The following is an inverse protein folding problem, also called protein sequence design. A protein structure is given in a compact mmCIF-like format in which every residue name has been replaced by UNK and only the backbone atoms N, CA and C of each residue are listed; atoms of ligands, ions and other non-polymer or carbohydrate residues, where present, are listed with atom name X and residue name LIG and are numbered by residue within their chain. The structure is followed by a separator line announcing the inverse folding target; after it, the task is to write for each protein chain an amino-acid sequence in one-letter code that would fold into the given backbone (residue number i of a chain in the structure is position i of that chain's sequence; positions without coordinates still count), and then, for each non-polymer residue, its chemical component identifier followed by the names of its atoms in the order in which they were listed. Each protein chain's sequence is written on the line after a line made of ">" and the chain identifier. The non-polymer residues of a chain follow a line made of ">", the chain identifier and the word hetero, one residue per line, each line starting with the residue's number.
data_IF_197204965149
#
_entry.id   IF_197204965149
#
_cell.length_a   1.000
_cell.length_b   1.000
_cell.length_c   1.000
_cell.angle_alpha   90.00
_cell.angle_beta   90.00
_cell.angle_gamma   90.00
#
_symmetry.space_group_name_H-M   'P 1'
#
loop_
_entity.id
_entity.type
_entity.pdbx_description
1 polymer ?
#
# COMPACT_ATOMS: atom_id res chain seq x y z
N UNK A 1 -21.67 20.50 -35.86
CA UNK A 1 -20.47 20.52 -35.41
C UNK A 1 -20.30 19.35 -34.16
N UNK A 2 -20.07 17.80 -34.23
CA UNK A 2 -20.08 16.87 -33.44
C UNK A 2 -18.71 16.96 -32.55
N UNK A 3 -18.76 17.18 -31.36
CA UNK A 3 -17.84 18.02 -30.23
C UNK A 3 -17.51 15.83 -30.29
N UNK A 4 -16.12 15.83 -30.56
CA UNK A 4 -15.68 14.34 -30.56
C UNK A 4 -14.71 14.33 -28.81
N UNK A 5 -15.62 13.99 -28.15
CA UNK A 5 -15.22 13.26 -26.94
C UNK A 5 -14.27 12.49 -26.94
N UNK A 6 -12.42 12.95 -26.76
CA UNK A 6 -11.44 12.52 -26.91
C UNK A 6 -11.58 11.31 -25.63
N UNK A 7 -11.93 9.96 -25.79
CA UNK A 7 -11.70 9.06 -24.78
C UNK A 7 -10.12 8.50 -24.31
N UNK A 8 -10.02 9.29 -23.13
CA UNK A 8 -8.60 9.30 -23.09
C UNK A 8 -8.36 7.95 -22.85
N UNK A 9 -6.66 7.58 -23.27
CA UNK A 9 -6.38 6.11 -23.16
C UNK A 9 -6.69 5.62 -21.90
N UNK A 10 -6.97 4.25 -21.16
CA UNK A 10 -6.38 3.60 -20.00
C UNK A 10 -5.00 3.67 -19.46
N UNK A 11 -4.95 4.58 -18.33
CA UNK A 11 -3.36 4.39 -17.88
C UNK A 11 -3.18 2.76 -18.02
N UNK A 12 -1.67 2.43 -18.68
CA UNK A 12 -1.23 1.21 -18.96
C UNK A 12 -0.70 1.18 -17.35
N UNK A 13 -0.67 -0.13 -16.86
CA UNK A 13 0.28 -0.14 -15.08
C UNK A 13 1.53 0.15 -15.38
N UNK A 14 2.11 0.55 -14.48
CA UNK A 14 3.75 1.16 -14.62
C UNK A 14 3.83 -0.30 -14.64
N UNK A 15 5.21 -0.36 -15.50
CA UNK A 15 5.81 -2.09 -15.04
C UNK A 15 6.64 -1.88 -14.11
N UNK A 16 7.25 -2.98 -13.33
CA UNK A 16 8.39 -2.72 -12.62
C UNK A 16 9.77 -2.27 -13.21
N UNK A 17 10.15 -0.96 -12.52
CA UNK A 17 11.41 -0.08 -12.78
C UNK A 17 12.81 -0.63 -12.68
N UNK A 18 13.02 -1.95 -11.60
CA UNK A 18 14.10 -2.47 -11.41
C UNK A 18 14.58 -3.75 -12.28
N UNK A 19 13.14 -4.57 -13.05
CA UNK A 19 13.71 -5.55 -13.79
C UNK A 19 13.28 -5.13 -14.96
N UNK A 20 14.04 -6.09 -16.01
CA UNK A 20 13.29 -6.76 -17.02
C UNK A 20 11.73 -8.20 -17.18
N UNK A 21 11.50 -7.92 -17.81
CA UNK A 21 10.31 -9.26 -18.26
C UNK A 21 10.21 -10.62 -17.74
N UNK A 22 10.41 -10.86 -16.82
CA UNK A 22 10.81 -12.50 -16.07
C UNK A 22 12.11 -12.93 -15.88
N UNK A 23 12.22 -11.89 -14.91
CA UNK A 23 13.57 -12.31 -13.80
C UNK A 23 12.73 -12.79 -12.50
N UNK A 24 13.42 -13.90 -12.41
CA UNK A 24 12.92 -14.14 -10.31
C UNK A 24 14.08 -13.49 -9.76
N UNK A 25 13.01 -13.36 -8.17
CA UNK A 25 13.87 -13.09 -7.13
C UNK A 25 14.73 -13.71 -6.60
N UNK A 26 15.86 -13.23 -6.32
CA UNK A 26 17.17 -13.92 -6.11
C UNK A 26 17.18 -13.82 -4.25
N UNK A 27 16.20 -13.28 -3.47
CA UNK A 27 15.86 -12.54 -2.38
C UNK A 27 14.92 -12.93 -1.51
N UNK A 28 14.94 -14.02 -0.62
CA UNK A 28 14.06 -14.47 0.17
C UNK A 28 13.25 -13.39 0.67
N UNK A 29 12.14 -12.94 -0.07
CA UNK A 29 11.16 -11.92 1.05
C UNK A 29 10.06 -12.73 1.65
N UNK A 30 9.74 -12.30 2.89
CA UNK A 30 8.60 -12.64 3.82
C UNK A 30 7.60 -11.95 3.94
N UNK A 31 6.70 -11.84 3.62
CA UNK A 31 5.14 -10.70 3.83
C UNK A 31 5.18 -10.32 5.05
N UNK A 32 5.12 -11.13 6.40
CA UNK A 32 5.51 -10.63 7.54
C UNK A 32 6.43 -9.61 8.10
N UNK A 33 7.48 -9.50 7.50
CA UNK A 33 8.63 -8.80 7.23
C UNK A 33 8.21 -7.21 6.66
N UNK A 34 7.58 -7.29 5.75
CA UNK A 34 6.68 -6.26 4.78
C UNK A 34 6.04 -5.64 5.64
N UNK A 35 5.33 -5.99 6.00
CA UNK A 35 3.66 -5.34 6.86
C UNK A 35 4.92 -4.91 8.22
N UNK A 36 5.68 -6.01 9.05
CA UNK A 36 6.38 -5.02 10.41
C UNK A 36 7.07 -3.67 9.79
N UNK A 37 7.47 -3.73 8.54
CA UNK A 37 8.68 -2.61 7.94
C UNK A 37 7.44 -1.30 7.92
N UNK A 38 6.26 -1.63 6.98
CA UNK A 38 5.37 -0.42 6.53
C UNK A 38 4.55 -0.22 7.92
N UNK A 39 4.33 -1.20 9.29
CA UNK A 39 3.68 -0.89 10.74
C UNK A 39 4.72 -0.04 11.21
N UNK A 40 6.18 0.04 11.09
CA UNK A 40 6.81 0.55 11.90
C UNK A 40 7.15 1.81 11.61
N UNK A 41 6.95 2.10 9.85
CA UNK A 41 6.97 3.41 9.22
C UNK A 41 5.66 4.07 9.81
N UNK A 42 4.74 3.62 9.86
CA UNK A 42 3.65 4.01 9.86
C UNK A 42 3.37 4.86 11.34
N UNK A 43 3.81 4.10 12.57
CA UNK A 43 3.81 4.65 13.87
C UNK A 43 4.98 4.95 14.07
N UNK A 44 5.99 5.14 13.77
CA UNK A 44 6.98 6.24 14.01
C UNK A 44 7.01 7.72 13.41
N UNK A 45 5.98 7.83 12.14
CA UNK A 45 5.91 9.31 11.30
C UNK A 45 5.67 10.34 12.90
N UNK A 46 6.28 11.30 12.05
CA UNK A 46 6.51 12.82 13.12
C UNK A 46 5.30 13.19 13.42
N UNK A 47 5.38 13.72 14.50
CA UNK A 47 4.17 14.61 15.63
C UNK A 47 2.99 13.55 16.15
N UNK A 48 2.18 13.32 15.48
CA UNK A 48 1.10 12.84 15.25
C UNK A 48 0.82 11.28 14.72
N UNK A 49 0.40 10.86 15.87
CA UNK A 49 -0.25 9.46 15.37
C UNK A 49 -0.79 9.27 14.24
N UNK A 50 -0.72 8.28 13.22
CA UNK A 50 -1.75 8.06 12.09
C UNK A 50 -2.76 7.48 12.50
N UNK A 51 -3.33 6.93 12.97
CA UNK A 51 -4.78 6.70 13.62
C UNK A 51 -5.36 8.36 13.96
N UNK A 52 -4.61 9.14 14.56
CA UNK A 52 -5.70 10.51 14.95
C UNK A 52 -5.65 11.52 14.16
N UNK A 53 -5.48 10.90 12.69
CA UNK A 53 -5.60 11.79 11.85
C UNK A 53 -6.94 11.91 10.78
N UNK A 54 -7.48 13.00 9.75
CA UNK A 54 -8.00 12.81 9.11
C UNK A 54 -7.92 11.06 8.01
N UNK A 55 -9.03 10.58 7.71
CA UNK A 55 -8.92 9.69 6.56
C UNK A 55 -8.50 9.83 5.55
N UNK A 56 -8.57 10.99 4.58
CA UNK A 56 -7.29 11.10 3.52
C UNK A 56 -5.76 11.38 4.22
N UNK A 57 -5.61 11.77 5.09
CA UNK A 57 -4.19 11.83 5.22
C UNK A 57 -3.80 10.50 6.16
N UNK A 58 -4.29 9.43 6.49
CA UNK A 58 -4.28 8.05 7.30
C UNK A 58 -4.23 7.70 5.45
N UNK A 59 -5.12 7.21 4.75
CA UNK A 59 -4.70 7.06 3.65
C UNK A 59 -2.86 7.29 2.52
N UNK A 60 -2.74 8.85 2.70
CA UNK A 60 -1.80 9.77 2.26
C UNK A 60 -0.65 8.62 2.97
N UNK A 61 -1.01 8.61 4.20
CA UNK A 61 0.62 7.80 4.86
C UNK A 61 0.88 6.81 4.55
N UNK A 62 -0.13 5.84 4.45
CA UNK A 62 0.11 4.63 3.98
C UNK A 62 0.52 4.60 2.66
N UNK A 63 -0.08 5.47 1.33
CA UNK A 63 0.28 5.21 0.05
C UNK A 63 1.92 6.05 0.15
N UNK A 64 2.06 7.30 1.06
CA UNK A 64 3.82 7.17 1.06
C UNK A 64 4.68 6.27 1.69
N UNK A 65 4.30 5.61 2.30
CA UNK A 65 5.09 4.12 3.08
C UNK A 65 5.19 3.58 2.06
N UNK A 66 4.29 3.30 1.40
CA UNK A 66 4.19 2.04 0.23
C UNK A 66 5.17 2.61 -1.00
N UNK A 67 5.32 4.04 -1.12
CA UNK A 67 5.94 4.79 -1.95
C UNK A 67 7.63 4.97 -1.84
N UNK A 68 7.84 4.03 0.09
CA UNK A 68 9.26 4.23 0.03
C UNK A 68 9.39 5.96 0.50
N UNK A 69 8.49 6.69 0.46
CA UNK A 69 8.69 8.13 0.56
C UNK A 69 7.91 8.88 1.95
N UNK A 70 8.15 8.15 3.31
CA UNK A 70 7.39 8.55 4.07
C UNK A 70 8.11 10.08 5.12
N UNK A 71 7.66 10.74 5.89
CA UNK A 71 8.12 12.04 6.64
C UNK A 71 8.98 10.83 7.84
N UNK A 72 10.33 11.04 7.44
CA UNK A 72 11.24 10.74 8.89
C UNK A 72 11.64 11.12 9.78
N UNK A 73 11.39 12.61 9.59
CA UNK A 73 11.17 13.28 10.56
C UNK A 73 10.75 15.01 9.99
N UNK A 74 10.47 15.84 11.48
CA UNK A 74 9.76 17.04 10.92
C UNK A 74 10.18 17.39 9.87
N UNK A 75 8.85 17.86 8.37
CA UNK A 75 9.11 18.19 7.04
C UNK A 75 10.38 17.85 6.83
N UNK A 76 11.07 16.45 6.92
CA UNK A 76 11.84 15.52 6.11
C UNK A 76 12.03 14.51 5.63
N UNK A 77 12.03 14.31 4.36
CA UNK A 77 11.70 13.12 3.59
C UNK A 77 12.89 12.28 3.55
N UNK A 78 13.04 10.80 2.69
CA UNK A 78 14.02 10.70 2.61
C UNK A 78 15.47 10.67 1.58
N UNK A 79 15.12 11.99 0.75
CA UNK A 79 16.12 12.58 -0.35
C UNK A 79 16.52 13.71 0.52
N UNK A 80 15.80 13.99 1.31
CA UNK A 80 16.60 15.06 1.91
C UNK A 80 17.17 14.87 2.69
N UNK A 81 17.15 12.98 3.58
CA UNK A 81 18.46 13.41 4.85
C UNK A 81 18.41 11.41 4.05
N UNK A 82 19.45 10.72 3.02
CA UNK A 82 19.42 9.87 2.48
C UNK A 82 20.39 8.75 3.08
N UNK A 83 21.25 9.17 4.20
CA UNK A 83 21.76 7.88 5.12
C UNK A 83 21.45 7.74 6.49
N UNK A 84 19.57 8.39 6.24
CA UNK A 84 18.75 8.32 7.60
C UNK A 84 18.93 6.72 8.04
N UNK A 85 18.78 6.27 9.12
CA UNK A 85 18.42 5.08 9.45
C UNK A 85 16.64 4.86 9.03
N UNK A 86 15.43 5.44 9.02
CA UNK A 86 14.29 5.33 8.54
C UNK A 86 14.06 5.65 6.87
N UNK A 87 15.50 6.42 6.28
CA UNK A 87 15.23 6.78 4.98
C UNK A 87 15.56 5.88 4.20
N UNK A 88 16.87 4.70 5.31
CA UNK A 88 17.43 3.23 4.50
C UNK A 88 16.17 2.45 4.34
N UNK A 89 15.45 2.19 6.02
CA UNK A 89 14.03 1.44 5.78
C UNK A 89 13.24 1.77 4.97
N UNK A 90 12.73 2.94 4.76
CA UNK A 90 11.62 2.94 4.00
C UNK A 90 12.33 2.96 2.92
N UNK A 91 13.34 2.71 2.07
CA UNK A 91 13.71 2.59 0.72
C UNK A 91 13.94 1.02 0.94
N UNK A 92 14.29 0.03 1.79
CA UNK A 92 14.42 -1.31 2.00
C UNK A 92 12.64 -2.06 1.73
N UNK A 93 12.05 -1.50 2.32
CA UNK A 93 10.51 -1.67 2.89
C UNK A 93 9.78 -1.74 1.15
N UNK A 94 10.00 -0.53 0.54
CA UNK A 94 9.53 -0.22 -0.74
C UNK A 94 10.27 -0.56 -1.64
N UNK A 95 11.39 -1.23 -1.48
CA UNK A 95 12.30 -2.22 -2.48
C UNK A 95 11.53 -3.99 -2.01
N UNK A 96 11.55 -4.36 -1.05
CA UNK A 96 10.67 -5.19 -0.98
C UNK A 96 9.26 -5.63 -1.51
N UNK A 97 8.85 -4.23 -1.42
CA UNK A 97 7.06 -4.60 -2.01
C UNK A 97 7.73 -4.19 -3.76
N UNK A 98 8.49 -3.87 -4.38
CA UNK A 98 9.10 -3.97 -5.74
C UNK A 98 8.82 -5.73 -6.10
N UNK A 99 9.82 -6.19 -4.95
CA UNK A 99 10.12 -7.23 -4.57
C UNK A 99 8.92 -8.79 -4.73
N UNK A 100 7.50 -7.97 -5.20
CA UNK A 100 6.29 -9.03 -4.94
C UNK A 100 5.92 -8.88 -5.84
N UNK A 101 4.82 -9.89 -6.46
CA UNK A 101 4.06 -9.95 -7.67
C UNK A 101 2.70 -8.98 -7.29
N UNK A 102 2.37 -8.20 -7.95
CA UNK A 102 0.96 -7.41 -7.96
C UNK A 102 -0.01 -7.80 -8.30
N UNK A 103 -1.12 -6.90 -8.84
CA UNK A 103 -2.27 -7.52 -9.39
C UNK A 103 -2.48 -7.79 -10.49
N UNK A 104 -1.03 -8.18 -11.57
CA UNK A 104 -0.76 -8.61 -12.47
C UNK A 104 0.54 -9.70 -12.33
N UNK A 105 1.08 -10.06 -13.19
CA UNK A 105 2.39 -11.24 -13.07
C UNK A 105 3.40 -10.19 -13.88
N UNK A 106 2.96 -8.87 -14.29
CA UNK A 106 4.18 -7.98 -15.22
C UNK A 106 4.19 -7.02 -13.96
N UNK A 107 3.61 -6.70 -12.85
CA UNK A 107 3.57 -5.48 -12.13
C UNK A 107 4.11 -5.76 -10.51
N UNK A 108 5.07 -5.62 -10.40
CA UNK A 108 4.93 -5.67 -8.89
C UNK A 108 4.00 -5.18 -7.63
N UNK A 109 4.26 -5.37 -6.63
CA UNK A 109 3.07 -5.05 -5.79
C UNK A 109 2.82 -3.29 -5.26
N UNK A 110 3.91 -3.10 -5.27
CA UNK A 110 4.33 -1.17 -5.11
C UNK A 110 3.56 -0.73 -6.27
N UNK A 111 3.63 -1.09 -7.30
CA UNK A 111 3.25 -0.09 -8.56
C UNK A 111 1.94 -0.50 -8.61
N UNK A 112 1.42 -1.61 -8.20
CA UNK A 112 -0.07 -1.65 -8.12
C UNK A 112 -0.83 -1.07 -7.33
N UNK A 113 -0.17 -1.08 -5.93
CA UNK A 113 -1.09 0.16 -4.75
C UNK A 113 -1.20 1.41 -5.29
N UNK A 114 0.47 1.97 -5.97
CA UNK A 114 0.43 3.40 -6.31
C UNK A 114 -0.30 3.54 -7.51
N UNK A 115 -0.61 2.30 -8.80
CA UNK A 115 -1.27 3.11 -9.64
C UNK A 115 -2.74 2.92 -9.44
N UNK A 116 -3.15 2.22 -8.07
CA UNK A 116 -4.52 2.06 -7.50
C UNK A 116 -4.96 3.49 -7.38
N UNK A 117 -3.83 4.28 -6.22
CA UNK A 117 -4.49 5.51 -5.74
C UNK A 117 -3.94 6.50 -6.80
N UNK A 118 -3.17 6.64 -7.97
CA UNK A 118 -3.02 7.49 -9.01
C UNK A 118 -4.63 7.62 -9.70
N UNK A 119 -5.41 6.46 -10.11
CA UNK A 119 -6.03 6.33 -10.96
C UNK A 119 -7.59 6.85 -9.66
N UNK A 120 -7.77 6.79 -8.93
CA UNK A 120 -8.89 6.79 -7.95
C UNK A 120 -8.44 8.35 -7.87
N UNK A 121 -6.90 9.29 -7.50
CA UNK A 121 -6.94 10.91 -8.15
C UNK A 121 -7.50 11.26 -9.40
N UNK A 122 -7.04 10.81 -10.11
CA UNK A 122 -7.38 10.57 -11.80
C UNK A 122 -8.99 10.80 -11.50
N UNK A 123 -10.00 10.40 -11.20
CA UNK A 123 -11.31 10.01 -11.41
C UNK A 123 -12.19 11.17 -10.63
N UNK A 124 -11.29 12.00 -9.90
CA UNK A 124 -11.96 13.08 -9.19
C UNK A 124 -12.37 13.52 -7.96
N UNK A 125 -11.80 12.16 -6.81
CA UNK A 125 -11.57 12.24 -5.67
C UNK A 125 -13.04 12.20 -5.01
N UNK A 126 -14.02 11.26 -4.56
CA UNK A 126 -15.14 11.08 -3.80
C UNK A 126 -14.27 10.72 -2.43
N UNK A 127 -15.11 10.78 -1.15
CA UNK A 127 -15.19 10.89 0.03
C UNK A 127 -15.36 9.34 -0.43
N UNK A 128 -16.37 9.04 -0.31
CA UNK A 128 -17.35 7.48 -0.30
C UNK A 128 -16.27 6.45 -1.15
N UNK A 129 -15.73 7.11 -2.18
CA UNK A 129 -14.64 6.00 -2.99
C UNK A 129 -13.30 6.01 -2.16
N UNK A 130 -12.88 7.26 -1.33
CA UNK A 130 -12.02 6.54 -1.07
C UNK A 130 -11.93 5.51 0.26
N UNK A 131 -12.44 5.47 0.66
CA UNK A 131 -12.46 4.23 1.45
C UNK A 131 -13.02 2.94 1.11
N UNK A 132 -13.14 2.85 -0.37
CA UNK A 132 -13.67 1.94 -0.87
C UNK A 132 -11.86 1.35 -1.72
N UNK A 133 -11.08 2.79 -2.60
CA UNK A 133 -9.86 2.17 -2.96
C UNK A 133 -9.34 1.92 -1.69
N UNK A 134 -9.14 2.81 -0.60
CA UNK A 134 -8.19 2.63 0.63
C UNK A 134 -8.40 0.83 1.03
N UNK A 135 -9.51 0.30 1.49
CA UNK A 135 -9.88 -1.52 1.23
C UNK A 135 -9.52 -2.28 0.18
N UNK A 136 -9.50 -1.81 -1.05
CA UNK A 136 -8.97 -2.37 -2.28
C UNK A 136 -7.46 -2.32 -2.26
N UNK A 137 -6.51 -1.17 -1.84
CA UNK A 137 -5.38 -1.16 -1.21
C UNK A 137 -4.66 -2.80 -0.55
N UNK A 138 -5.73 -2.29 0.67
CA UNK A 138 -5.15 -2.92 1.85
C UNK A 138 -5.29 -5.05 1.62
N UNK A 139 -6.70 -5.05 0.94
CA UNK A 139 -6.87 -6.41 0.14
C UNK A 139 -5.78 -6.72 -0.58
N UNK A 140 -5.36 -5.96 -1.66
CA UNK A 140 -4.51 -6.08 -2.31
C UNK A 140 -2.96 -6.58 -1.53
N UNK A 141 -2.54 -5.51 -0.55
CA UNK A 141 -1.03 -5.95 0.21
C UNK A 141 -1.60 -7.48 0.45
N UNK A 142 -2.41 -7.37 1.41
CA UNK A 142 -2.90 -8.49 2.37
C UNK A 142 -2.61 -10.40 1.29
N UNK A 143 -3.90 -10.02 0.52
CA UNK A 143 -4.03 -10.73 -0.65
C UNK A 143 -2.45 -11.58 -1.03
N UNK A 144 -1.63 -10.85 -1.21
CA UNK A 144 -0.13 -10.73 -2.17
C UNK A 144 0.63 -11.40 -1.03
N UNK A 145 0.95 -10.35 -0.53
CA UNK A 145 1.55 -11.05 0.76
C UNK A 145 1.32 -12.46 1.54
N UNK A 146 0.15 -13.03 1.77
CA UNK A 146 -0.46 -14.15 1.92
C UNK A 146 0.25 -15.30 0.88
N UNK A 147 -0.49 -14.80 0.02
CA UNK A 147 0.39 -15.55 -1.24
C UNK A 147 1.60 -16.21 -1.19
N UNK A 148 2.51 -15.01 -1.23
CA UNK A 148 3.91 -15.07 -0.90
C UNK A 148 4.38 -15.97 -0.06
N UNK A 149 3.88 -15.99 1.05
CA UNK A 149 4.19 -16.47 2.17
C UNK A 149 4.17 -18.10 2.36
N UNK A 150 3.23 -18.53 1.30
CA UNK A 150 2.18 -19.54 0.90
C UNK A 150 1.20 -20.25 1.87
N UNK A 151 0.15 -19.00 2.73
CA UNK A 151 -0.74 -19.13 3.23
C UNK A 151 -2.10 -19.02 2.23
N UNK A 152 -2.85 -19.87 2.82
CA UNK A 152 -4.46 -19.78 2.19
C UNK A 152 -5.29 -18.48 2.71
N UNK A 153 -6.22 -18.35 1.49
CA UNK A 153 -7.15 -17.53 2.42
C UNK A 153 -7.91 -17.67 3.84
N UNK A 154 -8.01 -16.93 4.73
CA UNK A 154 -8.36 -17.11 6.52
C UNK A 154 -9.05 -15.63 6.62
N UNK A 155 -10.17 -16.23 7.28
CA UNK A 155 -11.05 -14.83 7.58
C UNK A 155 -10.88 -14.12 8.66
N UNK A 156 -9.73 -14.59 9.26
CA UNK A 156 -8.96 -13.88 10.38
C UNK A 156 -7.52 -13.37 10.16
N UNK A 157 -7.57 -11.93 10.68
CA UNK A 157 -6.03 -11.33 10.34
C UNK A 157 -4.69 -12.12 10.94
N UNK A 158 -3.91 -11.94 10.02
CA UNK A 158 -2.93 -11.99 10.89
C UNK A 158 -2.52 -10.64 11.63
N UNK A 159 -1.23 -11.40 12.67
CA UNK A 159 -1.17 -10.25 13.47
C UNK A 159 -0.33 -9.24 13.03
N UNK A 160 0.35 -9.37 12.27
CA UNK A 160 0.87 -8.11 11.43
C UNK A 160 0.16 -7.37 10.64
N UNK A 161 -1.13 -7.40 10.12
CA UNK A 161 -2.00 -7.60 9.41
C UNK A 161 -2.45 -6.38 10.77
N UNK A 162 -2.98 -7.04 11.63
CA UNK A 162 -3.90 -5.96 12.87
C UNK A 162 -3.00 -5.07 12.91
N UNK A 163 -0.98 -5.53 13.29
CA UNK A 163 -0.46 -4.34 13.71
C UNK A 163 -0.73 -2.80 12.57
N UNK A 164 -0.42 -3.53 11.54
CA UNK A 164 -0.39 -2.28 10.03
C UNK A 164 -2.54 -1.98 10.26
N UNK A 165 -3.10 -2.73 10.60
CA UNK A 165 -4.24 -1.63 10.93
C UNK A 165 -4.21 -0.59 11.65
N UNK A 166 -3.84 -1.63 12.98
CA UNK A 166 -3.94 -0.60 14.29
C UNK A 166 -3.06 0.54 14.26
N UNK A 167 -2.17 0.31 13.37
CA UNK A 167 -1.08 1.20 13.22
C UNK A 167 -1.61 2.83 12.42
N UNK A 168 -2.43 2.08 11.61
CA UNK A 168 -3.42 2.98 10.08
C UNK A 168 -4.85 3.68 10.88
N UNK A 169 -5.48 2.87 11.91
CA UNK A 169 -6.98 3.56 12.14
C UNK A 169 -7.36 3.48 13.38
N UNK A 170 -6.21 2.82 14.14
CA UNK A 170 -6.10 2.21 16.04
C UNK A 170 -7.28 1.34 15.48
N UNK A 171 -7.76 0.76 17.10
CA UNK A 171 -8.11 -0.35 17.75
C UNK A 171 -9.97 0.38 18.19
N UNK A 172 -10.13 1.92 17.60
CA UNK A 172 -11.93 2.06 17.87
C UNK A 172 -12.76 1.11 17.13
N UNK A 173 -13.82 0.63 18.03
CA UNK A 173 -15.23 -0.82 17.84
C UNK A 173 -15.39 -0.06 16.01
N UNK A 174 -15.42 1.31 16.10
CA UNK A 174 -16.39 1.89 15.06
C UNK A 174 -15.35 2.32 13.91
N UNK A 175 -14.04 2.30 14.25
CA UNK A 175 -13.08 2.47 13.40
C UNK A 175 -12.97 0.64 12.50
N UNK A 176 -12.61 0.06 13.42
CA UNK A 176 -12.68 -1.62 13.02
C UNK A 176 -13.76 -1.77 11.89
N UNK A 177 -14.93 -1.40 11.83
CA UNK A 177 -15.83 -1.64 11.42
C UNK A 177 -16.40 -0.93 9.88
N UNK A 178 -15.36 0.69 10.17
CA UNK A 178 -15.14 1.23 8.98
C UNK A 178 -14.57 1.16 8.33
N UNK A 179 -13.05 0.27 8.40
CA UNK A 179 -11.89 0.80 8.09
C UNK A 179 -11.17 -0.24 7.85
N UNK A 180 -11.34 -1.38 8.43
CA UNK A 180 -10.65 -2.65 8.34
C UNK A 180 -11.22 -3.52 7.29
N UNK A 181 -10.64 -4.10 6.22
CA UNK A 181 -10.88 -4.57 5.08
C UNK A 181 -12.09 -5.65 5.52
N UNK A 182 -12.74 -6.47 5.07
CA UNK A 182 -13.20 -7.17 5.26
C UNK A 182 -13.24 -8.61 4.35
N UNK A 183 -12.24 -9.72 5.50
CA UNK A 183 -11.49 -10.78 4.72
C UNK A 183 -12.44 -12.03 4.16
N UNK A 184 -13.35 -12.08 4.16
CA UNK A 184 -14.52 -12.58 3.44
C UNK A 184 -14.48 -12.59 1.99
N UNK A 185 -13.90 -11.02 1.57
CA UNK A 185 -13.56 -10.63 -0.15
C UNK A 185 -12.23 -10.94 -0.65
N UNK A 186 -11.62 -11.35 -0.02
CA UNK A 186 -10.29 -11.70 -0.73
C UNK A 186 -10.48 -12.96 -1.26
N UNK A 187 -11.26 -13.72 -1.46
CA UNK A 187 -11.44 -14.99 -2.11
C UNK A 187 -12.44 -14.73 -3.51
N UNK A 188 -12.84 -13.70 -4.05
CA UNK A 188 -13.79 -12.78 -5.19
C UNK A 188 -12.61 -12.18 -5.79
N UNK A 189 -11.82 -12.39 -6.85
CA UNK A 189 -11.49 -12.00 -8.54
C UNK A 189 -10.87 -12.83 -8.62
N UNK A 190 -11.46 -13.86 -9.76
CA UNK A 190 -10.89 -14.57 -11.06
C UNK A 190 -10.88 -13.76 -12.09
#
# INVERSE_FOLDING_TARGET
>A
MRCLIRRRPPLLPAPNPWRDPGHDLNRSVNGGEILEGLTRIIEEWPREKTAAKLEEDRHLRFILAVAGYPEIDVSTRPFDWPIHERSLKALEVSRMLDDVEGASKDTSLRSSLLNRDMNWRWQGKRKKELKNMHNQCLELLFKQLRKLDGEGPDDRYRWQEEALLGALHGYDNNRIHAWWPKMDLLDGCE
#
